data_IF_924104153953
#
_entry.id   IF_924104153953
#
_cell.length_a   1.000
_cell.length_b   1.000
_cell.length_c   1.000
_cell.angle_alpha   90.00
_cell.angle_beta   90.00
_cell.angle_gamma   90.00
#
_symmetry.space_group_name_H-M   'P 1'
#
loop_
_entity.id
_entity.type
_entity.pdbx_description
1 polymer ?
#
# COMPACT_ATOMS: atom_id res chain seq x y z
N UNK A 1 -21.42 15.40 -19.58
CA UNK A 1 -21.36 13.52 -19.42
C UNK A 1 -20.36 13.14 -19.29
N UNK A 2 -20.05 12.79 -17.94
CA UNK A 2 -18.57 12.02 -17.78
C UNK A 2 -18.36 11.04 -18.61
N UNK A 3 -17.25 10.79 -19.04
CA UNK A 3 -16.69 9.95 -20.08
C UNK A 3 -16.80 8.52 -18.95
N UNK A 4 -17.39 7.39 -20.09
CA UNK A 4 -17.49 6.03 -19.19
C UNK A 4 -17.36 4.87 -20.30
N UNK A 5 -16.49 3.74 -20.09
CA UNK A 5 -15.58 3.63 -19.17
C UNK A 5 -14.49 4.64 -19.41
N UNK A 6 -13.46 5.01 -18.20
CA UNK A 6 -12.45 5.67 -18.66
C UNK A 6 -11.19 4.91 -18.79
N UNK A 7 -10.37 5.42 -19.98
CA UNK A 7 -9.16 3.89 -20.50
C UNK A 7 -7.67 4.65 -19.66
N UNK A 8 -7.32 3.00 -19.58
CA UNK A 8 -6.56 3.09 -17.95
C UNK A 8 -5.18 2.64 -18.90
N UNK A 9 -3.78 3.23 -18.47
CA UNK A 9 -2.81 2.71 -18.82
C UNK A 9 -2.00 2.41 -17.45
N UNK A 10 -1.84 0.83 -17.57
CA UNK A 10 -0.70 0.51 -16.40
C UNK A 10 0.60 0.82 -16.52
N UNK A 11 0.94 1.68 -15.11
CA UNK A 11 2.66 0.84 -15.44
C UNK A 11 3.11 -0.19 -14.57
N UNK A 12 3.71 -1.04 -14.88
CA UNK A 12 4.70 -1.86 -14.33
C UNK A 12 3.76 -3.39 -14.40
N UNK A 13 4.50 -4.68 -14.53
CA UNK A 13 3.75 -5.61 -15.06
C UNK A 13 3.93 -6.65 -13.54
N UNK A 14 4.41 -6.05 -12.97
CA UNK A 14 4.15 -6.90 -11.66
C UNK A 14 2.96 -6.96 -10.85
N UNK A 15 2.88 -6.06 -9.85
CA UNK A 15 1.45 -5.80 -9.38
C UNK A 15 0.43 -5.48 -10.00
N UNK A 16 0.73 -4.41 -11.29
CA UNK A 16 -0.26 -3.87 -12.07
C UNK A 16 -1.12 -5.01 -13.00
N UNK A 17 -0.33 -6.05 -13.13
CA UNK A 17 -0.88 -7.37 -13.84
C UNK A 17 -1.25 -8.12 -12.93
N UNK A 18 -1.37 -8.45 -11.80
CA UNK A 18 -1.78 -9.41 -10.82
C UNK A 18 -3.22 -8.67 -9.77
N UNK A 19 -3.30 -7.32 -9.97
CA UNK A 19 -4.44 -6.94 -8.88
C UNK A 19 -4.77 -5.76 -9.93
N UNK A 20 -4.15 -4.59 -10.14
CA UNK A 20 -4.59 -3.60 -10.97
C UNK A 20 -5.29 -4.28 -12.70
N UNK A 21 -4.54 -4.68 -13.28
CA UNK A 21 -5.61 -5.39 -14.12
C UNK A 21 -6.91 -6.07 -14.31
N UNK A 22 -6.74 -7.42 -13.43
CA UNK A 22 -7.95 -7.68 -13.20
C UNK A 22 -8.55 -6.53 -12.08
N UNK A 23 -8.98 -5.58 -11.48
CA UNK A 23 -9.51 -4.64 -11.01
C UNK A 23 -10.23 -3.91 -11.88
N UNK A 24 -9.34 -3.11 -12.45
CA UNK A 24 -9.73 -2.44 -13.82
C UNK A 24 -11.10 -3.02 -14.29
N UNK A 25 -10.28 -4.59 -15.03
CA UNK A 25 -11.33 -5.19 -15.94
C UNK A 25 -12.53 -5.55 -15.30
N UNK A 26 -12.71 -5.69 -14.06
CA UNK A 26 -13.77 -6.04 -13.84
C UNK A 26 -14.74 -4.87 -13.03
N UNK A 27 -14.21 -3.46 -12.79
CA UNK A 27 -14.51 -2.22 -12.91
C UNK A 27 -15.61 -1.65 -14.06
N UNK A 28 -16.68 -1.21 -13.86
CA UNK A 28 -17.73 -0.88 -15.06
C UNK A 28 -17.30 0.18 -15.94
N UNK A 29 -16.87 1.31 -14.74
CA UNK A 29 -16.51 2.77 -15.24
C UNK A 29 -14.63 2.71 -15.80
N UNK A 30 -14.08 1.71 -15.35
CA UNK A 30 -12.42 1.90 -16.28
C UNK A 30 -12.31 0.43 -17.00
N UNK A 31 -11.39 1.06 -18.64
CA UNK A 31 -10.68 -0.03 -19.24
C UNK A 31 -9.38 -0.14 -19.10
N UNK A 32 -8.65 -1.34 -18.94
CA UNK A 32 -7.03 -0.83 -19.16
C UNK A 32 -6.90 -1.71 -20.52
N UNK A 33 -6.49 -0.49 -21.28
CA UNK A 33 -5.77 -0.75 -23.04
C UNK A 33 -4.56 -0.93 -23.08
N UNK A 34 -3.39 -0.37 -22.52
CA UNK A 34 -2.23 -0.81 -22.43
C UNK A 34 -1.39 -1.21 -20.89
N UNK A 35 -0.62 -2.30 -21.68
CA UNK A 35 0.60 -2.91 -20.49
C UNK A 35 2.15 -2.10 -20.80
N UNK A 36 2.37 -1.34 -19.70
CA UNK A 36 3.44 -0.56 -19.87
C UNK A 36 4.97 -1.18 -18.69
N UNK A 37 5.76 -1.85 -19.39
CA UNK A 37 7.05 -2.14 -18.62
C UNK A 37 8.15 -2.26 -18.98
N UNK A 38 9.34 -1.97 -18.65
CA UNK A 38 10.87 -2.09 -19.43
C UNK A 38 11.06 -3.30 -19.67
N UNK A 39 10.97 -4.37 -19.40
CA UNK A 39 11.48 -5.64 -20.11
C UNK A 39 10.09 -5.56 -21.28
N UNK A 40 10.87 -6.07 -22.93
CA UNK A 40 9.86 -5.99 -23.94
C UNK A 40 9.14 -7.04 -23.52
N UNK A 41 9.95 -8.61 -24.00
CA UNK A 41 10.01 -9.76 -23.84
C UNK A 41 9.05 -10.15 -22.78
N UNK A 42 8.59 -9.90 -21.79
CA UNK A 42 8.16 -9.97 -20.40
C UNK A 42 7.13 -9.48 -20.43
N UNK A 43 6.77 -7.67 -21.36
CA UNK A 43 5.99 -7.08 -21.38
C UNK A 43 4.90 -7.79 -21.97
N UNK A 44 5.45 -8.29 -23.19
CA UNK A 44 4.46 -8.84 -24.51
C UNK A 44 3.98 -10.00 -23.54
N UNK A 45 4.73 -11.18 -23.51
CA UNK A 45 3.97 -12.62 -22.62
C UNK A 45 3.23 -11.95 -21.62
N UNK A 46 3.24 -11.25 -20.43
CA UNK A 46 2.23 -10.33 -20.16
C UNK A 46 0.66 -10.18 -20.46
N UNK A 47 1.03 -8.80 -21.31
CA UNK A 47 0.10 -8.65 -22.15
C UNK A 47 -0.75 -9.68 -22.87
N UNK A 48 0.01 -10.54 -23.64
CA UNK A 48 -0.69 -11.82 -24.43
C UNK A 48 -1.43 -12.74 -23.05
N UNK A 49 -1.05 -13.06 -22.30
CA UNK A 49 -1.45 -13.49 -21.10
C UNK A 49 -2.64 -13.37 -20.56
N UNK A 50 -2.80 -11.75 -20.16
CA UNK A 50 -3.47 -11.39 -19.55
C UNK A 50 -4.87 -10.89 -20.50
N UNK A 51 -4.68 -10.66 -21.77
CA UNK A 51 -5.62 -10.38 -23.05
C UNK A 51 -5.81 -9.05 -22.63
N UNK A 52 -4.98 -8.21 -22.74
CA UNK A 52 -4.61 -6.45 -22.68
C UNK A 52 -4.48 -6.24 -24.20
N UNK A 53 -4.49 -5.60 -24.96
CA UNK A 53 -5.22 -5.24 -26.95
C UNK A 53 -2.89 -5.15 -26.48
N UNK A 54 -2.92 -3.95 -25.91
CA UNK A 54 -1.81 -2.74 -26.25
C UNK A 54 -0.88 -3.27 -25.00
N UNK A 55 0.95 -2.80 -25.42
CA UNK A 55 1.60 -2.76 -25.13
C UNK A 55 2.83 -2.17 -25.26
N UNK A 56 3.54 -1.34 -24.33
CA UNK A 56 4.69 -0.29 -24.69
C UNK A 56 5.91 -0.61 -23.04
N UNK A 57 6.75 -0.16 -23.93
CA UNK A 57 8.19 -0.52 -23.12
C UNK A 57 8.29 1.07 -22.66
N UNK A 58 7.78 2.26 -23.11
CA UNK A 58 8.07 3.99 -23.29
C UNK A 58 6.40 4.27 -22.49
N UNK A 59 6.87 4.49 -21.41
CA UNK A 59 5.47 4.92 -20.56
C UNK A 59 5.36 7.09 -21.40
N UNK A 60 6.46 7.67 -21.53
CA UNK A 60 6.49 8.83 -22.26
C UNK A 60 5.74 9.04 -23.28
N UNK A 61 5.36 8.69 -24.23
CA UNK A 61 4.82 8.08 -26.24
C UNK A 61 2.90 7.95 -25.06
N UNK A 62 2.51 6.49 -24.06
CA UNK A 62 1.35 6.63 -23.42
C UNK A 62 0.82 7.51 -23.10
N UNK A 63 2.25 8.65 -22.04
CA UNK A 63 0.96 9.72 -21.68
C UNK A 63 0.63 10.92 -22.67
N UNK A 64 1.23 10.83 -23.62
CA UNK A 64 0.65 11.65 -24.54
C UNK A 64 -0.58 11.56 -25.38
N UNK A 65 -0.88 10.42 -25.34
CA UNK A 65 -1.83 9.93 -26.06
C UNK A 65 -3.09 10.29 -25.47
N UNK A 66 -4.29 11.07 -26.34
CA UNK A 66 -5.38 11.99 -25.51
C UNK A 66 -6.49 10.68 -25.25
N UNK A 67 -6.13 8.98 -26.07
CA UNK A 67 -7.51 8.69 -25.40
C UNK A 67 -7.09 7.90 -24.66
N UNK A 68 -5.95 8.25 -23.44
CA UNK A 68 -6.07 7.97 -22.18
C UNK A 68 -6.33 8.95 -21.36
N UNK A 69 -7.44 7.91 -20.25
CA UNK A 69 -7.92 9.09 -18.89
C UNK A 69 -7.28 8.96 -17.53
N UNK A 70 -6.40 7.61 -17.86
CA UNK A 70 -6.22 7.06 -16.31
C UNK A 70 -4.60 6.58 -16.32
N UNK A 71 -3.76 6.96 -15.24
CA UNK A 71 -2.21 6.02 -15.26
C UNK A 71 -2.46 5.21 -14.02
N UNK A 72 -2.57 4.31 -13.76
CA UNK A 72 -2.18 3.47 -13.00
C UNK A 72 -0.59 2.52 -12.77
N UNK A 73 -0.01 3.34 -11.66
CA UNK A 73 1.18 3.06 -11.70
C UNK A 73 1.68 2.00 -10.37
N UNK A 74 2.06 1.25 -10.58
CA UNK A 74 2.65 -0.39 -9.91
C UNK A 74 4.03 -0.61 -10.37
N UNK A 75 4.66 0.12 -10.46
CA UNK A 75 6.63 -0.18 -10.70
C UNK A 75 7.42 0.12 -9.52
N UNK A 76 8.65 -0.40 -9.24
CA UNK A 76 9.32 -0.24 -8.22
C UNK A 76 9.11 1.72 -7.84
N UNK A 77 9.25 2.09 -6.44
CA UNK A 77 8.87 3.39 -5.73
C UNK A 77 9.90 4.40 -6.63
N UNK A 78 11.08 4.12 -7.16
CA UNK A 78 12.31 5.44 -7.29
C UNK A 78 11.56 5.59 -8.60
N UNK A 79 10.96 5.05 -9.59
CA UNK A 79 10.08 5.61 -10.03
C UNK A 79 8.83 6.29 -10.38
N UNK A 80 8.17 6.13 -9.71
CA UNK A 80 6.73 6.55 -8.97
C UNK A 80 6.69 7.93 -8.88
N UNK A 81 7.98 9.02 -8.92
CA UNK A 81 7.59 10.34 -9.19
C UNK A 81 7.36 11.29 -10.03
N UNK A 82 8.68 10.45 -11.26
CA UNK A 82 8.82 10.83 -12.78
C UNK A 82 7.70 10.72 -13.38
N UNK A 83 6.92 9.07 -13.37
CA UNK A 83 5.96 8.77 -13.73
C UNK A 83 4.67 9.49 -13.82
N UNK A 84 4.04 9.36 -11.98
CA UNK A 84 3.36 10.26 -11.85
C UNK A 84 3.26 11.47 -12.54
N UNK A 85 4.39 12.21 -12.06
CA UNK A 85 4.82 13.90 -12.43
C UNK A 85 3.90 14.12 -13.66
N UNK A 86 4.38 13.12 -14.98
CA UNK A 86 4.36 12.70 -16.26
C UNK A 86 3.29 12.53 -16.57
N UNK A 87 2.39 12.10 -16.51
CA UNK A 87 0.90 11.79 -16.25
C UNK A 87 0.04 13.00 -15.81
N UNK A 88 0.41 13.73 -14.48
CA UNK A 88 -0.39 14.76 -14.49
C UNK A 88 -0.06 15.53 -15.05
N UNK A 89 1.10 16.34 -15.66
CA UNK A 89 1.57 17.29 -16.46
C UNK A 89 0.46 16.65 -17.61
N UNK A 90 0.37 15.50 -18.31
CA UNK A 90 -0.42 15.16 -19.16
C UNK A 90 -1.68 15.28 -19.50
N UNK A 91 -2.38 15.66 -18.28
CA UNK A 91 -3.60 15.72 -17.83
C UNK A 91 -3.97 14.26 -17.56
N UNK A 92 -3.84 13.51 -17.11
CA UNK A 92 -4.54 11.97 -16.59
C UNK A 92 -4.55 11.60 -15.25
N UNK A 93 -5.36 11.68 -14.78
CA UNK A 93 -6.09 10.99 -13.18
C UNK A 93 -4.99 9.87 -13.07
N UNK A 94 -4.64 10.04 -11.56
CA UNK A 94 -3.41 9.09 -11.01
C UNK A 94 -3.95 7.76 -9.65
N UNK A 95 -3.73 6.66 -10.24
CA UNK A 95 -4.04 5.81 -8.83
C UNK A 95 -2.12 5.59 -8.64
N UNK A 96 -1.62 5.40 -7.61
CA UNK A 96 -0.51 5.45 -7.64
C UNK A 96 0.08 4.39 -6.26
N UNK A 97 0.64 3.03 -6.63
CA UNK A 97 1.23 2.39 -5.58
C UNK A 97 1.83 2.73 -4.36
N UNK A 98 2.08 2.27 -3.30
CA UNK A 98 2.75 2.79 -1.96
C UNK A 98 4.49 2.67 -1.97
N UNK A 99 5.19 3.14 -2.08
CA UNK A 99 5.07 4.25 -1.22
C UNK A 99 4.97 5.47 -2.47
N UNK A 100 4.24 6.09 -2.32
CA UNK A 100 4.40 7.22 -3.21
C UNK A 100 5.31 7.75 -4.15
N UNK A 101 6.63 8.05 -2.94
CA UNK A 101 7.48 8.35 -3.69
C UNK A 101 8.60 7.87 -2.84
N UNK A 102 10.15 8.47 -3.11
CA UNK A 102 11.51 8.00 -2.57
C UNK A 102 11.34 9.19 -0.87
N UNK A 103 10.88 9.97 -0.84
CA UNK A 103 11.51 11.32 0.65
C UNK A 103 9.65 11.81 0.19
N UNK A 104 9.71 13.13 1.66
CA UNK A 104 8.97 13.36 1.50
C UNK A 104 9.23 14.72 0.66
N UNK A 105 9.77 15.02 0.19
CA UNK A 105 10.13 16.56 -0.64
C UNK A 105 9.35 16.26 -2.19
N UNK A 106 9.61 14.41 -2.59
CA UNK A 106 8.90 14.10 -3.70
C UNK A 106 7.38 14.10 -3.45
N UNK A 107 7.03 13.73 -2.60
CA UNK A 107 5.66 13.32 -2.39
C UNK A 107 4.93 14.55 -2.25
N UNK A 108 5.52 15.51 -1.50
CA UNK A 108 5.14 17.21 -1.57
C UNK A 108 4.88 17.70 -2.65
N UNK A 109 6.04 17.68 -3.59
CA UNK A 109 5.80 17.92 -5.12
C UNK A 109 4.74 17.29 -5.77
N UNK A 110 4.65 16.35 -5.94
CA UNK A 110 3.54 15.54 -6.75
C UNK A 110 1.95 16.23 -5.86
N UNK A 111 2.03 15.70 -4.54
CA UNK A 111 0.74 16.86 -3.61
C UNK A 111 0.60 18.00 -4.48
N UNK A 112 1.48 18.54 -4.34
CA UNK A 112 1.43 20.33 -4.71
C UNK A 112 0.50 20.19 -6.39
N UNK A 113 0.93 19.69 -7.15
CA UNK A 113 1.29 19.29 -8.97
C UNK A 113 -0.39 18.73 -8.70
N UNK A 114 -0.75 18.16 -7.86
CA UNK A 114 -2.58 17.68 -7.70
C UNK A 114 -3.29 18.74 -7.85
N UNK A 115 -3.06 19.43 -6.69
CA UNK A 115 -3.68 20.46 -6.58
C UNK A 115 -3.87 21.71 -7.50
N UNK A 116 -2.60 21.79 -8.21
CA UNK A 116 -2.24 22.97 -9.14
C UNK A 116 -3.11 22.30 -10.69
N UNK A 117 -2.92 20.90 -10.98
CA UNK A 117 -3.69 20.48 -11.91
C UNK A 117 -5.56 20.63 -11.95
N UNK A 118 -5.67 20.32 -10.53
CA UNK A 118 -7.48 19.66 -10.57
C UNK A 118 -7.78 18.26 -10.90
N UNK A 119 -6.32 17.53 -11.15
CA UNK A 119 -6.59 15.84 -11.57
C UNK A 119 -6.90 15.49 -10.49
N UNK A 120 -8.06 13.89 -10.33
CA UNK A 120 -7.79 13.18 -9.46
C UNK A 120 -6.33 12.21 -9.15
N UNK A 121 -5.93 12.21 -7.96
CA UNK A 121 -4.70 11.65 -7.79
C UNK A 121 -5.40 10.65 -6.76
N UNK A 122 -4.81 9.17 -6.42
CA UNK A 122 -5.50 8.21 -5.30
C UNK A 122 -3.89 7.63 -5.02
N UNK A 123 -3.85 7.35 -3.38
CA UNK A 123 -2.95 5.84 -3.43
C UNK A 123 -3.75 4.99 -3.24
N UNK A 124 -2.93 3.61 -4.04
CA UNK A 124 -3.75 2.51 -3.65
C UNK A 124 -3.32 2.15 -2.19
N UNK A 125 -3.98 2.37 -1.35
CA UNK A 125 -4.19 1.57 0.06
C UNK A 125 -5.43 1.19 0.44
N UNK A 126 -5.54 -0.15 -0.30
CA UNK A 126 -6.51 -1.35 -0.79
C UNK A 126 -6.50 -2.01 0.78
N UNK A 127 -5.66 -1.76 1.70
CA UNK A 127 -5.40 -2.75 2.83
C UNK A 127 -6.55 -1.93 3.89
N UNK A 128 -7.22 -0.44 3.74
CA UNK A 128 -8.08 -0.36 4.25
C UNK A 128 -9.61 -0.77 4.45
N UNK A 129 -9.71 -1.31 3.18
CA UNK A 129 -10.61 -2.20 2.82
C UNK A 129 -10.52 -3.48 3.16
N UNK A 130 -9.76 -3.93 3.71
CA UNK A 130 -9.63 -5.18 3.88
C UNK A 130 -10.77 -5.73 5.40
N UNK A 131 -11.49 -6.41 5.06
CA UNK A 131 -12.59 -6.55 6.37
C UNK A 131 -12.25 -6.07 7.54
N UNK A 132 -11.88 -6.95 7.74
CA UNK A 132 -10.92 -7.24 9.81
C UNK A 132 -10.25 -6.04 9.91
N UNK A 133 -9.93 -4.75 8.88
CA UNK A 133 -9.19 -3.80 9.33
C UNK A 133 -10.54 -2.68 9.18
N UNK A 134 -11.45 -2.84 8.37
CA UNK A 134 -12.33 -1.96 8.22
C UNK A 134 -13.07 -1.87 9.35
N UNK A 135 -13.46 -2.97 9.91
CA UNK A 135 -14.35 -4.06 11.02
C UNK A 135 -13.80 -3.19 12.51
N UNK A 136 -12.28 -3.23 12.47
CA UNK A 136 -11.33 -2.74 13.73
C UNK A 136 -11.82 -1.53 13.72
N UNK A 137 -11.24 -0.51 12.34
CA UNK A 137 -11.78 0.91 12.74
C UNK A 137 -12.94 1.25 13.09
N UNK A 138 -14.28 0.60 12.73
CA UNK A 138 -15.37 0.34 13.52
C UNK A 138 -15.92 0.10 14.73
N UNK A 139 -14.97 -0.49 14.92
CA UNK A 139 -15.46 -0.84 16.57
C UNK A 139 -14.29 0.47 16.92
N UNK A 140 -13.52 0.93 16.74
CA UNK A 140 -12.55 1.79 17.72
C UNK A 140 -13.66 3.67 17.72
N UNK A 141 -14.27 3.71 16.72
CA UNK A 141 -14.94 4.67 16.73
C UNK A 141 -16.54 4.54 17.11
N UNK A 142 -16.64 3.49 17.04
CA UNK A 142 -17.96 3.59 17.98
C UNK A 142 -17.85 3.22 19.62
N UNK A 143 -16.74 3.75 20.03
CA UNK A 143 -15.97 3.33 21.21
C UNK A 143 -15.48 2.53 21.99
N UNK A 144 -15.63 1.16 21.21
CA UNK A 144 -15.39 0.04 22.05
C UNK A 144 -14.24 -0.08 22.90
N UNK A 145 -13.29 0.67 23.23
CA UNK A 145 -12.26 0.70 24.00
C UNK A 145 -12.06 1.58 24.74
N UNK A 146 -12.70 2.66 24.91
CA UNK A 146 -12.83 4.03 25.57
C UNK A 146 -11.58 4.66 25.27
N UNK A 147 -11.06 5.07 26.57
CA UNK A 147 -10.03 6.28 25.85
C UNK A 147 -8.70 4.87 25.67
N UNK A 148 -8.21 5.02 24.40
CA UNK A 148 -6.87 4.45 24.09
C UNK A 148 -5.80 4.91 24.68
N UNK A 149 -5.11 4.14 25.50
CA UNK A 149 -3.85 4.05 26.58
C UNK A 149 -2.21 3.59 25.05
N UNK A 150 -3.23 2.21 24.89
CA UNK A 150 -1.31 1.87 24.20
C UNK A 150 -2.15 1.24 22.46
N UNK A 151 -1.36 1.01 21.92
CA UNK A 151 -0.64 0.08 20.24
C UNK A 151 0.21 -0.70 19.98
N UNK A 152 0.25 -1.87 19.75
CA UNK A 152 1.35 -2.81 19.67
C UNK A 152 0.81 -3.24 17.80
N UNK A 153 1.92 -3.20 17.21
CA UNK A 153 2.03 -3.63 15.84
C UNK A 153 3.16 -4.56 15.60
N UNK A 154 3.16 -5.54 15.04
CA UNK A 154 4.25 -6.42 15.02
C UNK A 154 3.83 -7.24 13.58
N UNK A 155 4.95 -7.54 13.00
CA UNK A 155 4.50 -8.75 11.83
C UNK A 155 6.30 -9.09 11.64
N UNK A 156 6.08 -10.44 11.90
CA UNK A 156 7.49 -11.25 11.79
C UNK A 156 7.06 -12.47 11.30
N UNK A 157 8.11 -12.76 10.17
CA UNK A 157 7.87 -13.66 9.43
C UNK A 157 9.64 -14.00 8.74
N UNK A 158 9.74 -15.16 8.13
CA UNK A 158 11.23 -15.12 7.21
C UNK A 158 10.82 -15.27 6.12
N UNK A 159 10.13 -14.54 5.47
CA UNK A 159 9.86 -14.80 3.80
C UNK A 159 11.14 -14.17 3.67
N UNK A 160 11.80 -14.06 3.56
CA UNK A 160 13.04 -13.06 2.65
C UNK A 160 14.39 -13.74 3.97
N UNK A 161 14.42 -14.68 4.64
CA UNK A 161 15.66 -14.98 5.56
C UNK A 161 16.33 -15.77 4.52
N UNK A 162 15.95 -16.45 3.29
CA UNK A 162 16.76 -17.51 2.73
C UNK A 162 17.25 -16.75 1.38
N UNK A 163 18.91 -16.21 1.43
CA UNK A 163 19.48 -15.64 0.33
C UNK A 163 19.21 -16.01 -0.98
N UNK A 164 19.43 -17.34 -1.26
CA UNK A 164 19.19 -17.86 -2.38
C UNK A 164 17.64 -18.40 -2.94
N UNK A 165 16.56 -18.60 -2.14
CA UNK A 165 15.22 -18.38 -2.23
C UNK A 165 14.67 -17.15 -2.92
N UNK A 166 14.76 -15.92 -1.71
CA UNK A 166 14.46 -14.58 -2.21
C UNK A 166 15.73 -14.01 -2.79
N UNK A 167 16.23 -14.40 -3.99
CA UNK A 167 17.65 -13.90 -4.64
C UNK A 167 17.17 -12.09 -4.70
N UNK A 168 18.52 -11.77 -5.41
CA UNK A 168 18.59 -10.65 -5.54
C UNK A 168 17.47 -9.88 -6.20
N UNK A 169 16.77 -8.48 -6.01
CA UNK A 169 15.88 -8.11 -6.82
C UNK A 169 16.12 -6.24 -6.30
N UNK A 170 15.32 -5.27 -7.09
CA UNK A 170 14.80 -4.33 -6.72
C UNK A 170 14.48 -3.95 -5.14
N UNK A 171 13.77 -5.22 -4.74
CA UNK A 171 13.83 -5.19 -3.13
C UNK A 171 15.21 -4.97 -2.29
N UNK A 172 15.77 -5.49 -2.73
CA UNK A 172 17.18 -5.49 -2.09
C UNK A 172 18.30 -4.22 -2.42
N UNK A 173 17.65 -3.26 -2.97
CA UNK A 173 18.34 -2.27 -3.45
C UNK A 173 17.65 -1.11 -2.62
N UNK A 174 18.43 -0.34 -1.94
CA UNK A 174 17.70 0.90 -1.34
C UNK A 174 17.78 2.23 -2.47
N UNK A 175 18.28 2.12 -3.35
CA UNK A 175 18.21 3.01 -4.57
C UNK A 175 17.41 3.05 -5.13
N UNK A 176 16.59 2.07 -5.28
CA UNK A 176 15.16 1.21 -6.13
C UNK A 176 14.39 1.44 -5.03
N UNK A 177 13.99 1.83 -4.27
CA UNK A 177 12.99 1.75 -3.16
C UNK A 177 12.82 0.33 -2.72
N UNK A 178 14.06 -0.44 -2.96
CA UNK A 178 13.33 -1.38 -1.63
C UNK A 178 13.62 -0.94 -0.43
N UNK A 179 13.41 -2.18 0.69
CA UNK A 179 13.21 -2.42 1.90
C UNK A 179 11.56 -2.41 2.61
N UNK A 180 11.94 -3.34 3.84
CA UNK A 180 10.59 -3.85 4.08
C UNK A 180 9.84 -2.91 5.01
N UNK A 181 10.51 -1.17 4.91
CA UNK A 181 10.05 -0.14 5.57
C UNK A 181 9.24 0.59 4.13
N UNK A 182 9.69 0.35 3.37
CA UNK A 182 8.90 0.94 2.25
C UNK A 182 8.00 0.33 1.76
N UNK A 183 7.98 -1.55 1.82
CA UNK A 183 7.01 -1.98 1.64
C UNK A 183 6.07 -2.31 2.12
N UNK A 184 6.12 -2.52 3.69
CA UNK A 184 4.98 -2.64 4.56
C UNK A 184 4.94 -1.53 5.24
N UNK A 185 6.42 -0.46 5.89
CA UNK A 185 5.52 0.50 7.02
C UNK A 185 4.48 1.21 6.21
N UNK A 186 3.76 1.81 5.22
CA UNK A 186 2.94 2.59 4.55
C UNK A 186 1.84 1.67 5.27
N UNK A 187 1.50 0.52 5.24
CA UNK A 187 0.27 -0.35 5.21
C UNK A 187 -0.42 0.01 6.71
N UNK A 188 0.69 -0.13 7.55
CA UNK A 188 0.14 0.22 9.07
C UNK A 188 0.52 1.91 9.73
N UNK A 189 1.14 2.54 8.66
CA UNK A 189 1.04 3.77 9.36
C UNK A 189 -0.03 4.75 8.44
N UNK A 190 -0.38 3.79 8.04
CA UNK A 190 -1.49 4.49 7.27
C UNK A 190 -2.79 3.87 8.32
N UNK A 191 -2.90 2.63 8.55
CA UNK A 191 -3.49 2.54 9.79
C UNK A 191 -3.96 3.43 11.20
N UNK A 192 -2.46 3.82 11.71
CA UNK A 192 -2.38 4.18 12.77
C UNK A 192 -2.86 6.13 12.22
N UNK A 193 -2.42 6.43 11.15
CA UNK A 193 -2.98 7.97 10.88
C UNK A 193 -4.58 7.72 10.12
N UNK A 194 -5.15 7.06 10.06
CA UNK A 194 -6.61 6.45 10.22
C UNK A 194 -7.57 6.53 11.55
N UNK A 195 -6.68 5.76 12.38
CA UNK A 195 -7.30 6.51 13.88
C UNK A 195 -6.61 7.30 14.31
N UNK A 196 -5.37 7.74 14.52
CA UNK A 196 -5.17 8.89 15.60
C UNK A 196 -4.95 10.00 13.94
N UNK A 197 -6.14 11.84 14.87
CA UNK A 197 -5.52 12.12 13.93
C UNK A 197 -4.05 13.16 13.43
N UNK A 198 -3.10 12.96 14.63
CA UNK A 198 -2.17 13.67 14.48
C UNK A 198 -1.09 12.39 15.16
N UNK A 199 0.45 12.60 14.66
CA UNK A 199 1.29 11.66 14.95
C UNK A 199 2.21 12.69 15.28
N UNK A 200 2.64 12.73 17.11
CA UNK A 200 3.23 14.01 17.63
C UNK A 200 4.57 13.57 17.52
N UNK A 201 5.25 12.33 17.65
CA UNK A 201 6.97 12.33 17.57
C UNK A 201 6.72 10.43 17.05
N UNK A 202 7.95 9.70 16.27
CA UNK A 202 8.00 9.17 15.72
C UNK A 202 9.66 8.81 15.83
N UNK A 203 10.15 7.74 16.40
CA UNK A 203 11.38 7.37 16.46
C UNK A 203 11.90 6.10 16.10
N UNK A 204 13.00 5.57 14.98
CA UNK A 204 12.86 4.12 14.86
C UNK A 204 14.53 4.23 13.87
N UNK A 205 14.40 2.83 13.74
CA UNK A 205 15.53 2.56 13.09
C UNK A 205 15.29 1.63 12.18
N UNK A 206 16.11 1.35 11.17
CA UNK A 206 16.19 0.46 10.42
C UNK A 206 17.30 -0.89 10.06
N UNK A 207 17.06 -2.08 10.09
CA UNK A 207 18.31 -2.72 9.97
C UNK A 207 18.22 -3.59 8.67
N UNK A 208 19.69 -4.40 8.02
CA UNK A 208 19.80 -5.07 7.08
C UNK A 208 20.20 -5.86 7.71
N UNK A 209 19.75 -7.40 8.18
CA UNK A 209 20.42 -8.53 8.80
C UNK A 209 20.76 -9.29 7.81
N UNK A 210 20.48 -9.60 6.49
CA UNK A 210 20.86 -10.59 5.40
C UNK A 210 21.85 -9.58 4.06
N UNK A 211 23.10 -9.87 4.36
CA UNK A 211 23.82 -8.73 3.90
C UNK A 211 24.03 -9.08 2.25
N UNK A 212 23.99 -10.16 1.84
CA UNK A 212 24.48 -10.59 0.67
C UNK A 212 23.12 -11.41 0.23
N UNK A 213 23.14 -11.15 -1.23
CA UNK A 213 21.23 -12.08 -1.80
C UNK A 213 22.56 -12.70 -3.12
N UNK A 214 21.85 -13.85 -3.42
CA UNK A 214 21.93 -14.80 -5.01
C UNK A 214 21.33 -13.59 -6.44
N UNK A 215 22.07 -13.17 -7.03
CA UNK A 215 22.23 -12.66 -8.36
C UNK A 215 21.39 -14.18 -9.47
N UNK A 216 20.21 -14.19 -9.49
CA UNK A 216 19.97 -15.22 -10.13
C UNK A 216 20.63 -15.58 -11.38
N UNK A 217 20.44 -14.14 -12.25
CA UNK A 217 20.92 -13.75 -13.96
C UNK A 217 22.29 -14.22 -14.00
N UNK A 218 23.09 -13.96 -12.78
CA UNK A 218 24.55 -13.77 -12.86
C UNK A 218 25.48 -14.92 -12.12
N UNK A 219 24.40 -15.58 -11.21
CA UNK A 219 24.99 -16.57 -10.15
C UNK A 219 25.44 -16.17 -9.26
N UNK A 220 25.88 -14.63 -9.34
CA UNK A 220 27.41 -14.27 -7.84
C UNK A 220 25.97 -13.61 -7.02
N UNK A 221 26.72 -13.48 -5.61
CA UNK A 221 26.27 -12.85 -4.74
C UNK A 221 26.58 -11.41 -4.66
N UNK A 222 25.19 -10.45 -4.61
CA UNK A 222 25.29 -9.01 -5.00
C UNK A 222 24.92 -8.64 -3.01
N UNK A 223 25.54 -7.18 -2.79
CA UNK A 223 25.60 -6.82 -1.63
C UNK A 223 23.98 -5.98 -1.69
N UNK A 224 23.40 -6.60 -0.62
CA UNK A 224 21.91 -5.80 -0.22
C UNK A 224 22.47 -4.72 0.49
N UNK A 225 21.27 -3.27 0.32
CA UNK A 225 21.82 -1.79 0.78
C UNK A 225 20.56 -1.85 1.48
N UNK A 226 19.01 -2.64 1.51
CA UNK A 226 17.72 -1.98 1.67
C UNK A 226 17.75 -2.97 3.59
N UNK A 227 16.68 -2.31 3.77
CA UNK A 227 16.54 -2.97 4.90
C UNK A 227 15.41 -4.53 4.77
N UNK A 228 15.75 -5.16 6.11
CA UNK A 228 14.76 -6.18 6.61
C UNK A 228 14.31 -6.58 7.71
N UNK A 229 14.16 -5.67 8.31
CA UNK A 229 13.26 -5.33 9.65
C UNK A 229 13.10 -3.96 9.84
N UNK A 230 12.20 -3.07 10.15
CA UNK A 230 12.52 -2.10 11.04
C UNK A 230 11.54 -2.18 12.12
N UNK A 231 12.11 -1.41 13.47
CA UNK A 231 11.13 -0.66 14.41
C UNK A 231 11.22 1.01 14.65
N UNK A 232 9.80 0.95 14.95
CA UNK A 232 9.16 2.51 15.44
C UNK A 232 8.79 2.29 16.72
N UNK A 233 9.33 3.42 17.72
CA UNK A 233 8.12 4.25 18.69
C UNK A 233 7.36 5.31 18.12
N UNK A 234 5.93 5.14 18.47
CA UNK A 234 5.25 6.05 18.08
C UNK A 234 4.60 6.70 18.99
N UNK A 235 4.36 8.29 19.26
CA UNK A 235 3.56 9.33 20.22
C UNK A 235 2.69 9.85 19.24
N UNK A 236 1.49 9.16 20.04
CA UNK A 236 0.03 10.00 19.11
C UNK A 236 -0.39 11.30 20.60
N UNK A 237 -1.29 11.75 19.51
CA UNK A 237 -2.30 12.69 20.90
C UNK A 237 -2.48 12.12 22.10
N UNK A 238 -2.33 12.60 23.05
CA UNK A 238 -3.09 12.42 24.46
C UNK A 238 -2.33 11.57 25.00
N UNK A 239 -1.02 11.31 25.00
CA UNK A 239 0.32 10.32 25.48
C UNK A 239 0.05 9.03 25.23
N UNK A 240 -0.71 8.67 24.45
CA UNK A 240 -0.83 7.04 23.80
C UNK A 240 0.60 6.96 22.84
N UNK A 241 1.07 5.54 23.38
CA UNK A 241 2.19 5.50 23.43
C UNK A 241 2.52 4.38 22.34
N UNK A 242 2.73 3.72 21.07
CA UNK A 242 2.35 2.71 20.26
C UNK A 242 4.42 2.19 19.21
N UNK A 243 3.65 1.10 19.37
CA UNK A 243 4.79 0.26 18.65
C UNK A 243 4.96 -0.31 16.94
N UNK A 244 5.46 -0.42 16.33
CA UNK A 244 5.29 -0.72 14.99
C UNK A 244 6.82 -1.46 14.55
N UNK A 245 7.02 -2.89 14.58
CA UNK A 245 8.31 -3.26 14.36
C UNK A 245 8.03 -4.79 13.57
N UNK A 246 8.34 -4.39 12.00
CA UNK A 246 8.62 -5.41 10.62
C UNK A 246 9.40 -6.03 11.22
N UNK A 247 9.67 -7.50 10.64
CA UNK A 247 10.64 -7.88 10.35
C UNK A 247 10.32 -9.38 9.38
N UNK A 248 11.00 -9.60 8.18
CA UNK A 248 10.92 -10.49 7.18
C UNK A 248 11.99 -11.30 7.42
N UNK A 249 12.40 -11.32 8.43
CA UNK A 249 13.74 -12.58 8.97
C UNK A 249 13.56 -13.33 10.16
N UNK A 250 12.62 -13.06 10.53
CA UNK A 250 12.36 -13.68 11.91
C UNK A 250 12.14 -15.03 12.04
N UNK A 251 12.91 -15.75 11.74
CA UNK A 251 12.81 -17.80 12.12
C UNK A 251 11.66 -17.45 12.96
N UNK A 252 10.41 -18.89 12.71
CA UNK A 252 9.60 -18.93 13.67
C UNK A 252 8.76 -17.83 14.54
N UNK A 253 8.47 -16.89 13.39
CA UNK A 253 8.27 -15.27 13.93
C UNK A 253 6.28 -15.93 13.73
N UNK A 254 5.46 -15.36 14.63
CA UNK A 254 4.18 -15.73 14.62
C UNK A 254 3.33 -14.47 13.64
N UNK A 255 4.09 -14.41 12.42
CA UNK A 255 3.17 -13.16 11.47
C UNK A 255 2.61 -11.95 12.23
N UNK A 256 1.73 -11.70 11.33
CA UNK A 256 0.71 -10.58 11.88
C UNK A 256 0.44 -10.20 13.71
N UNK A 257 0.56 -9.33 13.88
CA UNK A 257 -0.25 -9.05 15.34
C UNK A 257 -0.08 -7.68 15.79
N UNK A 258 -1.87 -7.12 15.26
CA UNK A 258 -2.30 -5.36 15.51
C UNK A 258 -3.15 -5.53 17.18
N UNK A 259 -2.68 -5.05 18.13
CA UNK A 259 -3.33 -4.89 19.48
C UNK A 259 -3.94 -3.56 19.73
N UNK A 260 -4.72 -3.28 20.44
CA UNK A 260 -5.46 -1.73 21.02
C UNK A 260 -5.49 -2.19 22.34
N UNK A 261 -5.01 -1.41 23.01
CA UNK A 261 -5.72 -1.18 25.04
C UNK A 261 -6.37 0.05 25.13
N UNK A 262 -7.14 -0.27 25.89
CA UNK A 262 -7.74 1.00 26.51
C UNK A 262 -8.56 1.01 27.56
N UNK A 263 -8.98 2.04 28.03
CA UNK A 263 -9.59 2.17 29.69
C UNK A 263 -10.83 0.73 29.75
N UNK A 264 -11.90 0.42 28.52
CA UNK A 264 -12.66 0.20 28.39
C UNK A 264 -12.81 -1.35 27.62
N UNK A 265 -11.55 -1.79 26.99
CA UNK A 265 -11.40 -2.99 26.49
C UNK A 265 -10.30 -3.42 25.75
N UNK A 266 -9.99 -4.55 25.22
CA UNK A 266 -9.15 -4.65 24.23
C UNK A 266 -9.41 -4.90 23.01
N UNK A 267 -9.03 -4.55 21.79
CA UNK A 267 -8.83 -5.28 20.33
C UNK A 267 -7.82 -5.80 19.93
N UNK A 268 -7.64 -7.18 19.24
CA UNK A 268 -6.50 -7.22 18.47
C UNK A 268 -6.78 -8.40 16.91
N UNK A 269 -5.64 -8.30 15.81
CA UNK A 269 -6.03 -8.64 15.14
C UNK A 269 -4.85 -9.81 14.54
N UNK A 270 -5.03 -10.54 14.35
CA UNK A 270 -4.19 -11.86 14.58
C UNK A 270 -3.62 -12.44 12.93
N UNK A 271 -2.58 -13.19 12.93
CA UNK A 271 -2.33 -13.54 11.66
C UNK A 271 -3.62 -14.26 10.52
N UNK A 272 -4.25 -14.63 11.04
CA UNK A 272 -4.79 -16.21 10.41
C UNK A 272 -6.55 -14.88 10.12
N UNK A 273 -5.84 -13.58 10.34
CA UNK A 273 -6.95 -12.81 10.05
C UNK A 273 -8.21 -12.55 10.84
N UNK A 274 -7.94 -13.11 12.38
CA UNK A 274 -9.20 -12.72 13.13
C UNK A 274 -9.70 -11.94 13.92
N UNK A 275 -10.37 -11.22 14.26
CA UNK A 275 -10.36 -10.24 15.37
C UNK A 275 -10.56 -10.46 16.27
N UNK A 276 -10.52 -10.35 17.38
CA UNK A 276 -10.71 -10.78 18.69
C UNK A 276 -10.85 -9.30 19.64
N UNK A 277 -12.03 -9.88 20.35
CA UNK A 277 -12.09 -8.15 21.49
C UNK A 277 -12.62 -8.69 23.19
N UNK A 278 -12.66 -7.85 23.78
CA UNK A 278 -12.80 -8.31 25.33
C UNK A 278 -12.72 -6.42 25.58
N UNK A 279 -14.11 -6.38 26.75
CA UNK A 279 -15.13 -5.65 27.27
C UNK A 279 -14.38 -5.85 29.17
N UNK A 280 -13.74 -4.63 29.50
CA UNK A 280 -13.17 -4.97 31.01
C UNK A 280 -14.08 -5.36 32.15
N UNK A 281 -15.34 -4.90 31.84
CA UNK A 281 -16.39 -4.89 33.11
C UNK A 281 -17.25 -6.09 32.55
N UNK A 282 -17.10 -6.90 31.35
CA UNK A 282 -18.11 -8.16 31.39
C UNK A 282 -17.62 -9.52 31.03
N UNK A 283 -16.20 -9.15 30.55
CA UNK A 283 -15.52 -10.41 29.41
C UNK A 283 -14.37 -10.58 30.33
N UNK A 284 -13.90 -12.34 30.65
CA UNK A 284 -12.89 -13.12 31.22
C UNK A 284 -12.14 -13.12 30.13
N UNK A 285 -12.04 -12.97 29.14
CA UNK A 285 -10.80 -13.12 28.46
C UNK A 285 -11.51 -12.71 26.46
N UNK A 286 -9.88 -12.14 25.72
CA UNK A 286 -10.50 -11.95 24.28
C UNK A 286 -11.32 -13.46 23.81
N UNK A 287 -12.37 -12.96 22.67
CA UNK A 287 -13.48 -13.57 22.29
C UNK A 287 -13.16 -12.94 20.85
N UNK A 288 -13.27 -14.09 19.68
CA UNK A 288 -13.54 -13.90 18.62
C UNK A 288 -14.56 -12.79 18.14
N UNK A 289 -14.65 -11.77 17.27
CA UNK A 289 -15.41 -11.13 16.84
C UNK A 289 -16.10 -10.93 15.46
N UNK A 290 -17.34 -11.49 14.93
CA UNK A 290 -17.94 -11.86 14.13
C UNK A 290 -17.74 -10.66 13.29
N UNK A 291 -17.06 -10.78 12.24
CA UNK A 291 -17.33 -9.15 10.89
C UNK A 291 -18.45 -9.60 10.30
N UNK A 292 -19.33 -8.18 10.58
CA UNK A 292 -20.67 -7.76 10.04
C UNK A 292 -20.73 -7.92 8.34
N UNK A 293 -21.82 -7.97 7.81
CA UNK A 293 -21.84 -8.58 6.77
C UNK A 293 -21.55 -7.30 5.53
N UNK A 294 -21.86 -6.49 6.13
CA UNK A 294 -21.45 -4.97 5.35
C UNK A 294 -20.13 -4.55 4.93
N UNK A 295 -18.77 -5.46 5.87
CA UNK A 295 -17.55 -5.17 5.48
C UNK A 295 -16.83 -6.62 4.78
N UNK A 296 -18.28 -7.35 4.84
CA UNK A 296 -17.99 -8.87 3.67
C UNK A 296 -17.29 -8.33 2.47
N UNK A 297 -16.16 -8.64 1.92
CA UNK A 297 -15.82 -8.63 0.20
C UNK A 297 -16.35 -10.02 -0.24
N UNK A 298 -16.76 -10.07 -1.20
CA UNK A 298 -17.12 -11.07 -2.23
C UNK A 298 -15.54 -11.32 -2.70
N UNK A 299 -15.07 -12.56 -2.28
CA UNK A 299 -14.06 -13.46 -3.28
C UNK A 299 -14.21 -13.17 -4.73
N UNK A 300 -13.21 -13.64 -5.31
CA UNK A 300 -13.65 -13.34 -7.13
C UNK A 300 -12.66 -14.80 -7.20
N UNK A 301 -13.05 -15.53 -7.87
CA UNK A 301 -12.55 -16.80 -7.96
C UNK A 301 -10.90 -16.65 -8.81
N UNK A 302 -10.10 -17.49 -8.54
CA UNK A 302 -8.78 -17.08 -9.25
C UNK A 302 -8.33 -15.82 -9.27
N UNK A 303 -8.62 -14.73 -8.91
CA UNK A 303 -8.49 -13.11 -8.87
C UNK A 303 -7.43 -13.35 -7.20
N UNK A 304 -6.25 -12.61 -7.19
CA UNK A 304 -5.49 -12.26 -6.18
C UNK A 304 -6.35 -11.43 -5.08
N UNK A 305 -6.17 -11.76 -3.34
CA UNK A 305 -6.75 -11.78 -2.70
C UNK A 305 -6.94 -10.16 -2.25
N UNK A 306 -6.49 -8.94 -3.13
CA UNK A 306 -6.48 -8.07 -2.96
C UNK A 306 -7.27 -7.39 -3.91
N UNK A 307 -7.32 -8.16 -5.11
CA UNK A 307 -8.67 -7.53 -6.15
C UNK A 307 -9.77 -6.90 -5.26
N UNK A 308 -10.81 -7.75 -4.54
CA UNK A 308 -11.98 -7.16 -4.17
C UNK A 308 -11.55 -5.67 -3.11
N UNK A 309 -11.05 -5.52 -2.35
CA UNK A 309 -10.26 -4.66 -1.48
C UNK A 309 -10.00 -3.32 -2.67
N UNK A 310 -9.18 -3.62 -3.49
CA UNK A 310 -8.95 -2.41 -4.66
C UNK A 310 -10.04 -2.31 -5.72
N UNK A 311 -10.77 -2.66 -5.66
CA UNK A 311 -12.04 -2.35 -6.28
C UNK A 311 -13.08 -1.21 -5.37
N UNK A 312 -12.84 -1.36 -3.99
CA UNK A 312 -13.23 0.00 -3.08
C UNK A 312 -12.50 1.17 -3.30
N UNK A 313 -11.16 0.93 -3.87
CA UNK A 313 -10.49 2.12 -4.19
C UNK A 313 -11.15 2.45 -5.56
N UNK A 314 -11.21 2.04 -6.48
CA UNK A 314 -11.93 2.30 -7.78
C UNK A 314 -13.08 2.82 -7.63
N UNK A 315 -14.10 2.26 -6.76
CA UNK A 315 -15.49 2.65 -6.34
C UNK A 315 -15.10 4.34 -5.93
N UNK A 316 -14.24 5.03 -5.30
CA UNK A 316 -13.66 5.86 -4.77
C UNK A 316 -13.09 7.06 -5.86
N UNK A 317 -12.43 6.45 -6.79
CA UNK A 317 -11.66 7.16 -7.82
C UNK A 317 -12.44 7.43 -8.89
N UNK A 318 -13.81 6.33 -8.73
CA UNK A 318 -14.46 7.11 -10.34
C UNK A 318 -15.18 8.01 -9.65
N UNK A 319 -16.22 7.76 -8.01
CA UNK A 319 -16.42 9.31 -7.96
C UNK A 319 -15.73 10.48 -8.08
N UNK A 320 -14.22 10.48 -7.06
CA UNK A 320 -13.62 11.32 -7.37
C UNK A 320 -13.22 12.34 -8.79
N UNK A 321 -13.23 11.59 -9.40
CA UNK A 321 -12.97 11.64 -10.89
C UNK A 321 -14.34 12.67 -12.00
N UNK A 322 -15.20 12.45 -11.46
CA UNK A 322 -16.99 12.61 -11.71
C UNK A 322 -16.68 14.03 -11.03
N UNK A 323 -16.14 14.12 -9.46
CA UNK A 323 -16.58 15.37 -8.73
C UNK A 323 -15.27 16.24 -8.58
N UNK A 324 -14.61 15.98 -9.59
CA UNK A 324 -13.33 17.12 -10.10
C UNK A 324 -12.55 17.06 -8.31
N UNK A 325 -12.30 16.11 -7.97
CA UNK A 325 -11.99 15.99 -6.26
C UNK A 325 -10.49 14.62 -6.33
N UNK A 326 -9.68 14.63 -5.19
CA UNK A 326 -9.06 13.94 -4.75
C UNK A 326 -9.42 13.07 -3.43
N UNK A 327 -10.45 12.09 -3.02
CA UNK A 327 -10.64 12.02 -1.89
C UNK A 327 -9.84 10.88 -1.26
N UNK A 328 -9.66 11.04 -0.01
CA UNK A 328 -9.10 9.93 0.53
C UNK A 328 -8.82 8.70 0.21
N UNK A 329 -8.46 7.81 0.31
CA UNK A 329 -6.54 7.62 0.23
C UNK A 329 -5.80 8.52 -0.58
N UNK A 330 -5.62 9.92 -0.62
CA UNK A 330 -4.88 10.55 -1.89
C UNK A 330 -3.24 11.07 -1.72
N UNK A 331 -2.82 11.88 -2.26
CA UNK A 331 -1.34 12.02 -1.92
C UNK A 331 -0.95 12.83 -0.99
N UNK A 332 -2.23 13.59 -0.07
CA UNK A 332 -2.06 13.91 1.26
C UNK A 332 -1.84 13.18 2.22
N UNK A 333 -2.48 12.48 2.09
CA UNK A 333 -2.43 11.07 3.19
C UNK A 333 -0.84 10.46 2.83
N UNK A 334 -0.81 10.28 1.31
CA UNK A 334 0.72 9.77 1.15
C UNK A 334 2.16 10.72 1.71
N UNK A 335 2.17 11.89 1.42
CA UNK A 335 2.77 12.54 2.15
C UNK A 335 2.89 12.52 3.67
N UNK A 336 2.14 12.57 4.38
CA UNK A 336 1.79 12.58 5.89
C UNK A 336 2.63 11.34 5.76
N UNK A 337 2.49 10.26 5.48
CA UNK A 337 2.90 8.82 5.80
C UNK A 337 4.85 8.76 5.71
N UNK A 338 4.76 9.40 4.68
CA UNK A 338 6.51 9.67 4.01
C UNK A 338 6.76 10.56 4.91
N UNK A 339 6.78 11.60 5.59
CA UNK A 339 7.28 12.29 6.87
C UNK A 339 7.34 10.78 7.61
N UNK A 340 6.73 10.73 7.84
CA UNK A 340 6.64 9.31 9.40
C UNK A 340 7.90 8.45 8.64
N UNK A 341 7.90 7.78 7.53
CA UNK A 341 8.99 6.84 7.28
C UNK A 341 10.10 7.73 7.07
N UNK A 342 10.19 8.71 6.48
CA UNK A 342 11.78 9.61 6.92
C UNK A 342 12.24 9.96 8.22
N UNK A 343 11.76 9.68 9.11
CA UNK A 343 11.94 10.01 10.41
C UNK A 343 12.17 8.54 11.10
N UNK A 344 11.26 7.64 10.89
CA UNK A 344 11.93 5.86 11.36
C UNK A 344 13.33 6.27 10.72
N UNK A 345 13.78 6.62 9.36
CA UNK A 345 15.04 6.42 9.10
C UNK A 345 15.93 7.23 9.39
N UNK A 346 15.85 8.38 10.37
CA UNK A 346 16.83 9.03 10.71
C UNK A 346 17.77 9.15 12.03
#
# INVERSE_FOLDING_TARGET
MSKNPYNVAIVGSGFGSLVHYPGYKIHPQFNPVVLIARNEKKTKAISDKIGIESWSTDYTEVMQDERIDVVSVATPPKDHFEIVKSALNNGKHVICEKPLGMTAEETKKLKNLTDETGLTAMMNFEHRFIPVRAFLIELINSGYLGEIYEFNISLKNATRLNPRLRGFNWWSDKKQGGGILNAIGPVYLDLITQIFDKVEKVKGCTTTHIKKRLNKQTGKMRKVTSDDAFTALINVSNQITGTLHVSSVAPFGKGKRIEFHGSDGYLSILEDGKIMGAKLQSDKQPLELEIPRHHQLNQIQDEHPLVPPFLKILDIFASGISKGSSPSPNFEDAHRIQNLMDKIRS
#
